data_IF_881295358310
#
_entry.id   IF_881295358310
#
_cell.length_a   1.000
_cell.length_b   1.000
_cell.length_c   1.000
_cell.angle_alpha   90.00
_cell.angle_beta   90.00
_cell.angle_gamma   90.00
#
_symmetry.space_group_name_H-M   'P 1'
#
loop_
_entity.id
_entity.type
_entity.pdbx_description
1 polymer ?
#
# COMPACT_ATOMS: atom_id res chain seq x y z
N UNK A 1 -16.89 -16.14 -11.81
CA UNK A 1 -15.30 -15.15 -11.95
C UNK A 1 -15.82 -15.48 -9.99
N UNK A 2 -14.48 -16.33 -9.47
CA UNK A 2 -14.19 -16.93 -8.08
C UNK A 2 -13.78 -15.28 -7.73
N UNK A 3 -14.68 -14.57 -7.00
CA UNK A 3 -14.33 -13.44 -6.35
C UNK A 3 -14.42 -13.55 -4.90
N UNK A 4 -14.76 -14.67 -4.35
CA UNK A 4 -15.17 -15.07 -3.04
C UNK A 4 -13.92 -16.00 -2.37
N UNK A 5 -12.66 -15.29 -1.83
CA UNK A 5 -11.51 -15.85 -1.20
C UNK A 5 -10.33 -14.66 -0.48
N UNK A 6 -10.42 -13.38 -1.04
CA UNK A 6 -9.24 -12.32 -1.26
C UNK A 6 -9.48 -11.82 0.54
N UNK A 7 -10.93 -11.48 1.01
CA UNK A 7 -11.07 -10.49 1.75
C UNK A 7 -11.00 -11.03 3.32
N UNK A 8 -10.78 -12.32 3.40
CA UNK A 8 -10.66 -13.42 4.55
C UNK A 8 -8.97 -13.24 4.96
N UNK A 9 -8.18 -13.06 4.15
CA UNK A 9 -7.13 -14.08 4.54
C UNK A 9 -5.75 -12.19 3.98
N UNK A 10 -6.07 -11.36 3.23
CA UNK A 10 -5.20 -10.49 2.79
C UNK A 10 -5.88 -9.42 3.83
N UNK A 11 -7.04 -9.33 4.32
CA UNK A 11 -7.36 -8.33 5.19
C UNK A 11 -6.36 -7.14 6.10
N UNK A 12 -5.87 -8.68 7.12
CA UNK A 12 -5.43 -8.32 8.34
C UNK A 12 -4.07 -7.98 8.23
N UNK A 13 -3.49 -8.32 6.80
CA UNK A 13 -2.15 -8.60 6.14
C UNK A 13 -2.14 -6.97 5.95
N UNK A 14 -2.65 -6.01 5.17
CA UNK A 14 -2.92 -4.89 4.67
C UNK A 14 -3.32 -4.00 5.50
N UNK A 15 -4.13 -4.29 6.41
CA UNK A 15 -4.26 -3.33 7.84
C UNK A 15 -3.11 -2.26 8.23
N UNK A 16 -2.31 -2.84 8.53
CA UNK A 16 -1.15 -1.90 9.34
C UNK A 16 -0.58 -1.11 8.10
N UNK A 17 -0.56 -1.06 6.95
CA UNK A 17 -0.28 -0.43 5.62
C UNK A 17 -1.38 0.21 5.55
N UNK A 18 -2.80 0.63 5.90
CA UNK A 18 -3.64 1.50 5.46
C UNK A 18 -3.97 2.02 6.79
N UNK A 19 -3.42 2.01 8.04
CA UNK A 19 -3.39 2.97 9.21
C UNK A 19 -1.99 3.50 8.81
N UNK A 20 -1.06 3.45 8.32
CA UNK A 20 0.02 4.32 8.24
C UNK A 20 -0.33 5.65 6.96
N UNK A 21 -1.02 4.94 6.21
CA UNK A 21 -1.59 5.95 4.49
C UNK A 21 -2.85 6.87 5.44
N UNK A 22 -3.73 6.19 6.15
CA UNK A 22 -4.72 7.10 6.83
C UNK A 22 -4.11 7.83 8.24
N UNK A 23 -3.39 7.92 8.57
CA UNK A 23 -2.85 8.73 9.87
C UNK A 23 -1.69 9.83 9.01
N UNK A 24 -2.02 9.68 8.09
CA UNK A 24 -0.95 10.84 6.94
C UNK A 24 0.31 11.11 7.00
N UNK A 25 0.74 9.35 6.83
CA UNK A 25 2.27 9.42 6.46
C UNK A 25 2.50 10.15 5.39
N UNK A 26 3.69 11.29 5.41
CA UNK A 26 3.87 11.77 3.66
C UNK A 26 4.41 11.08 3.13
N UNK A 27 3.79 10.78 1.29
CA UNK A 27 4.02 10.00 0.75
C UNK A 27 5.67 9.80 0.12
N UNK A 28 6.42 10.87 0.58
CA UNK A 28 8.04 11.25 0.21
C UNK A 28 8.53 9.81 1.60
N UNK A 29 8.01 10.11 2.48
CA UNK A 29 8.60 9.03 3.67
C UNK A 29 8.30 7.84 3.51
N UNK A 30 7.19 7.66 2.70
CA UNK A 30 6.59 6.33 2.58
C UNK A 30 7.58 5.74 1.35
N UNK A 31 7.95 6.41 0.17
CA UNK A 31 8.67 5.93 -0.95
C UNK A 31 10.73 6.19 -0.17
N UNK A 32 11.05 6.75 1.09
CA UNK A 32 11.93 6.46 1.70
C UNK A 32 12.10 4.91 2.37
N UNK A 33 10.78 4.92 2.76
CA UNK A 33 11.19 3.00 3.79
C UNK A 33 10.77 2.22 2.58
N UNK A 34 10.33 2.44 1.25
CA UNK A 34 10.09 1.96 0.66
C UNK A 34 11.90 1.26 -0.41
N UNK A 35 12.44 2.93 -0.57
CA UNK A 35 13.66 2.21 -0.91
C UNK A 35 14.78 1.52 0.05
N UNK A 36 14.26 1.65 1.40
CA UNK A 36 15.41 0.67 2.82
C UNK A 36 14.76 -0.60 2.39
N UNK A 37 13.98 -0.82 2.01
CA UNK A 37 13.08 -2.24 1.92
C UNK A 37 13.73 -2.83 0.64
N UNK A 38 13.51 -1.87 -0.20
CA UNK A 38 13.70 -3.13 -1.77
C UNK A 38 15.07 -1.89 -2.48
N UNK A 39 16.47 -2.26 -1.74
CA UNK A 39 17.49 -1.32 -2.23
C UNK A 39 18.11 -1.96 -3.72
N UNK A 40 17.09 -2.82 -4.13
CA UNK A 40 18.06 -3.70 -5.83
C UNK A 40 16.91 -2.51 -6.77
N UNK A 41 15.96 -1.97 -6.30
CA UNK A 41 14.57 -1.69 -7.02
C UNK A 41 15.13 -0.07 -7.35
N UNK A 42 14.53 -0.13 -8.73
CA UNK A 42 14.99 1.29 -9.47
C UNK A 42 14.05 2.44 -8.83
N UNK A 43 14.20 3.74 -9.02
CA UNK A 43 12.77 4.88 -8.74
C UNK A 43 11.77 4.83 -8.95
N UNK A 44 11.89 4.36 -10.46
CA UNK A 44 10.76 4.27 -11.32
C UNK A 44 9.38 2.98 -10.82
N UNK A 45 10.29 1.86 -10.16
CA UNK A 45 9.46 0.78 -9.75
C UNK A 45 8.98 1.31 -8.49
N UNK A 46 9.73 1.76 -7.31
CA UNK A 46 9.51 2.41 -6.22
C UNK A 46 8.35 3.11 -6.14
N UNK A 47 8.55 4.10 -7.07
CA UNK A 47 7.18 4.97 -7.73
C UNK A 47 5.82 4.26 -7.68
N UNK A 48 6.02 3.62 -8.71
CA UNK A 48 4.61 2.58 -9.06
C UNK A 48 4.42 1.86 -8.17
N UNK A 49 5.01 1.27 -7.22
CA UNK A 49 4.75 0.52 -6.29
C UNK A 49 3.83 1.62 -4.93
N UNK A 50 4.45 2.50 -4.56
CA UNK A 50 3.84 3.30 -4.15
C UNK A 50 2.38 3.73 -4.26
N UNK A 51 2.47 4.46 -5.71
CA UNK A 51 0.85 3.97 -5.89
C UNK A 51 0.11 3.17 -6.28
N UNK A 52 0.74 1.94 -6.35
CA UNK A 52 -0.44 1.02 -6.06
C UNK A 52 -0.88 1.04 -4.45
N UNK A 53 0.35 0.94 -3.25
CA UNK A 53 -0.34 1.34 -1.90
C UNK A 53 -1.25 2.28 -1.71
N UNK A 54 -1.29 3.46 -2.58
CA UNK A 54 -1.93 4.56 -1.96
C UNK A 54 -3.34 4.40 -3.03
N UNK A 55 -3.47 3.54 -4.30
CA UNK A 55 -4.79 3.26 -4.77
C UNK A 55 -5.58 2.17 -3.93
N UNK A 56 -4.97 1.12 -3.26
CA UNK A 56 -5.69 0.05 -2.57
C UNK A 56 -6.02 0.84 -1.43
N UNK A 57 -5.37 1.32 -0.70
CA UNK A 57 -5.74 2.57 0.48
C UNK A 57 -6.80 3.39 0.18
N UNK A 58 -7.19 3.77 -1.29
CA UNK A 58 -8.02 4.68 -1.44
C UNK A 58 -9.28 4.08 -1.57
N UNK A 59 -9.26 2.58 -2.54
CA UNK A 59 -10.45 2.34 -2.90
C UNK A 59 -11.00 1.45 -1.56
N UNK A 60 -10.46 0.91 -0.73
CA UNK A 60 -10.70 0.50 0.46
C UNK A 60 -11.29 1.54 1.58
N UNK A 61 -10.83 2.74 1.48
CA UNK A 61 -11.09 4.13 2.33
C UNK A 61 -11.93 4.67 2.06
N UNK A 62 -12.81 4.38 0.79
CA UNK A 62 -13.86 4.98 -0.10
C UNK A 62 -14.86 3.68 0.63
N UNK A 63 -15.00 3.02 0.94
CA UNK A 63 -15.99 1.61 1.09
C UNK A 63 -16.29 1.56 2.57
N UNK A 64 -15.65 2.50 3.35
CA UNK A 64 -15.95 2.76 5.07
C UNK A 64 -17.35 3.68 5.38
#
# INVERSE_FOLDING_TARGET
MNGGNLNGVLAPVLEPLFHQVKDGVNPSELLGALAELYPQMNADDLQERLARIMFVATVWGASA
#
